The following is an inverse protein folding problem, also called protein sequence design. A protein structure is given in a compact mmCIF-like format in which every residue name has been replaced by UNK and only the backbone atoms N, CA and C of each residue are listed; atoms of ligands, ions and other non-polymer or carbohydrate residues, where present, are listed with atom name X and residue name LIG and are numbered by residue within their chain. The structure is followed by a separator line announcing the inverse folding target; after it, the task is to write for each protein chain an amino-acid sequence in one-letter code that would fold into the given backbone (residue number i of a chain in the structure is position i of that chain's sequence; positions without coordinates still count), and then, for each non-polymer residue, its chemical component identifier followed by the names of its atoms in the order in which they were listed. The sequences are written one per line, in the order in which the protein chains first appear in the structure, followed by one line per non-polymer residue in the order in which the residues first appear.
data_IF_456235174064
#
_entry.id   IF_456235174064
#
_cell.length_a   1.000
_cell.length_b   1.000
_cell.length_c   1.000
_cell.angle_alpha   90.00
_cell.angle_beta   90.00
_cell.angle_gamma   90.00
#
_symmetry.space_group_name_H-M   'P 1'
#
loop_
_entity.id
_entity.type
_entity.pdbx_description
1 polymer ?
#
# COMPACT_ATOMS: atom_id res chain seq x y z
N UNK A 1 8.26 12.05 20.36
CA UNK A 1 7.37 11.19 19.44
C UNK A 1 8.58 11.27 18.38
N UNK A 2 8.28 9.59 17.68
CA UNK A 2 9.31 9.54 16.65
C UNK A 2 8.49 10.35 15.60
N UNK A 3 9.60 10.73 14.57
CA UNK A 3 9.33 11.50 13.21
C UNK A 3 8.24 10.36 12.43
N UNK A 4 7.78 11.11 11.78
CA UNK A 4 6.65 10.25 10.96
C UNK A 4 7.32 9.63 9.72
N UNK A 5 7.07 8.50 9.08
CA UNK A 5 7.82 8.13 7.83
C UNK A 5 7.27 8.52 7.22
N UNK A 6 5.78 8.53 6.75
CA UNK A 6 5.08 9.28 6.04
C UNK A 6 4.09 10.35 6.46
N UNK A 7 4.14 11.77 5.94
CA UNK A 7 3.46 12.79 6.13
C UNK A 7 2.75 12.99 5.30
N UNK A 8 1.10 13.92 5.28
CA UNK A 8 0.48 14.41 4.18
C UNK A 8 -0.07 15.66 4.55
N UNK A 9 0.16 16.50 4.56
CA UNK A 9 0.59 18.26 4.68
C UNK A 9 -0.93 19.07 4.09
N UNK A 10 -1.78 19.05 4.52
CA UNK A 10 -2.94 20.27 3.58
C UNK A 10 -3.56 20.01 1.78
N UNK A 11 -2.91 18.64 1.64
CA UNK A 11 -3.29 17.68 0.64
C UNK A 11 -4.66 18.15 0.00
N UNK A 12 -4.74 19.22 -1.18
CA UNK A 12 -6.07 19.27 -1.70
C UNK A 12 -6.24 18.87 -3.26
N UNK A 13 -7.15 18.30 -4.00
CA UNK A 13 -7.68 17.95 -5.38
C UNK A 13 -8.73 18.46 -5.32
N UNK A 14 -8.85 19.08 -7.24
CA UNK A 14 -9.52 19.35 -7.62
C UNK A 14 -10.36 18.92 -8.99
N UNK A 15 -11.23 18.59 -9.53
CA UNK A 15 -11.61 18.34 -10.70
C UNK A 15 -12.59 18.98 -11.37
N UNK A 16 -12.40 19.71 -12.02
CA UNK A 16 -13.07 21.17 -11.87
C UNK A 16 -14.18 21.93 -10.79
N UNK A 17 -15.48 21.81 -10.77
CA UNK A 17 -15.93 22.21 -9.65
C UNK A 17 -15.78 21.48 -8.35
N UNK A 18 -15.54 19.83 -8.80
CA UNK A 18 -15.38 18.65 -7.95
C UNK A 18 -14.39 18.61 -6.93
N UNK A 19 -14.13 18.97 -5.96
CA UNK A 19 -13.67 18.43 -4.71
C UNK A 19 -13.34 17.54 -4.13
N UNK A 20 -12.09 16.77 -4.29
CA UNK A 20 -11.97 15.42 -4.36
C UNK A 20 -11.00 14.93 -2.91
N UNK A 21 -9.87 16.06 -2.90
CA UNK A 21 -9.74 16.09 -1.50
C UNK A 21 -9.61 17.14 -1.01
N UNK A 22 -9.91 17.62 0.39
CA UNK A 22 -10.01 18.97 0.38
C UNK A 22 -8.90 18.84 1.95
N UNK A 23 -7.89 19.61 1.97
CA UNK A 23 -6.85 20.14 3.18
C UNK A 23 -6.67 18.68 4.00
N UNK A 24 -6.08 17.61 3.51
CA UNK A 24 -6.41 16.35 4.22
C UNK A 24 -4.47 16.21 5.02
N UNK A 25 -4.92 15.94 5.70
CA UNK A 25 -3.91 15.87 6.77
C UNK A 25 -3.80 14.34 7.45
N UNK A 26 -2.74 13.86 7.29
CA UNK A 26 -1.84 12.09 7.78
C UNK A 26 -0.77 12.47 8.02
N UNK A 27 -0.38 11.30 8.95
CA UNK A 27 0.91 10.73 8.99
C UNK A 27 0.90 9.64 9.25
N UNK A 28 1.98 8.39 9.52
CA UNK A 28 2.15 6.99 9.01
C UNK A 28 3.45 7.08 10.14
N UNK A 29 3.19 6.65 11.45
CA UNK A 29 4.42 6.61 11.88
C UNK A 29 5.52 4.87 12.23
N UNK A 30 6.54 5.11 12.54
CA UNK A 30 7.16 3.61 12.61
C UNK A 30 6.09 2.47 13.11
N UNK A 31 6.32 1.35 12.44
CA UNK A 31 5.59 0.00 13.64
C UNK A 31 3.84 0.26 13.37
N UNK A 32 3.44 1.18 12.50
CA UNK A 32 2.18 1.30 12.34
C UNK A 32 1.19 1.01 11.37
N UNK A 33 0.42 0.68 11.90
CA UNK A 33 -0.65 0.16 10.71
C UNK A 33 -1.90 1.27 10.67
N UNK A 34 -2.14 2.07 9.82
CA UNK A 34 -2.81 3.24 9.70
C UNK A 34 -3.66 2.88 8.52
N UNK A 35 -4.98 2.66 8.57
CA UNK A 35 -6.26 2.29 7.48
C UNK A 35 -6.65 3.78 7.49
N UNK A 36 -7.28 3.65 6.18
CA UNK A 36 -8.15 4.55 5.76
C UNK A 36 -9.09 4.25 5.44
N UNK A 37 -10.54 4.38 6.03
CA UNK A 37 -12.04 3.87 6.02
C UNK A 37 -12.83 5.32 4.96
N UNK A 38 -13.75 4.43 4.24
CA UNK A 38 -15.04 5.86 4.50
C UNK A 38 -15.58 5.31 2.71
N UNK A 39 -16.63 5.34 2.27
CA UNK A 39 -18.04 5.30 1.94
C UNK A 39 -17.36 5.35 0.26
N UNK A 40 -17.55 4.80 -0.49
CA UNK A 40 -17.24 4.62 -2.15
C UNK A 40 -17.69 6.17 -2.48
N UNK A 41 -16.56 6.35 -3.35
CA UNK A 41 -16.49 8.32 -3.48
C UNK A 41 -15.70 9.21 -2.98
N UNK A 42 -15.49 8.51 -1.54
CA UNK A 42 -14.97 9.56 -0.79
C UNK A 42 -14.06 9.93 -0.64
N UNK A 43 -12.92 9.61 -1.91
CA UNK A 43 -11.39 10.16 -2.15
C UNK A 43 -10.79 9.06 -1.94
N UNK A 44 -11.15 8.03 -1.62
CA UNK A 44 -9.58 7.74 -0.97
C UNK A 44 -8.46 7.00 -2.15
N UNK A 45 -8.89 6.57 -3.39
CA UNK A 45 -8.23 6.18 -4.57
C UNK A 45 -7.27 7.20 -5.10
N UNK A 46 -7.84 8.36 -5.00
CA UNK A 46 -7.64 9.47 -5.27
C UNK A 46 -6.25 10.17 -4.26
N UNK A 47 -6.60 10.12 -2.78
CA UNK A 47 -5.53 10.29 -1.88
C UNK A 47 -4.38 9.31 -2.13
N UNK A 48 -4.91 8.39 -2.53
CA UNK A 48 -3.60 7.18 -2.80
C UNK A 48 -2.56 7.31 -3.49
N UNK A 49 -3.43 7.90 -4.84
CA UNK A 49 -2.24 8.53 -6.26
C UNK A 49 -1.77 9.68 -6.09
N UNK A 50 -2.31 10.35 -4.80
CA UNK A 50 -1.24 11.66 -4.62
C UNK A 50 -0.18 11.24 -4.04
N UNK A 51 -0.53 10.54 -3.03
CA UNK A 51 0.24 9.83 -1.87
C UNK A 51 1.76 9.12 -2.54
N UNK A 52 1.14 8.39 -3.35
CA UNK A 52 2.07 7.57 -4.46
C UNK A 52 2.61 8.35 -5.93
N UNK A 53 2.27 9.23 -5.86
CA UNK A 53 3.20 10.44 -7.26
C UNK A 53 2.27 10.10 -8.31
N UNK A 54 1.00 9.26 -8.53
CA UNK A 54 0.15 8.88 -10.12
C UNK A 54 -0.61 10.37 -10.45
N UNK A 55 -0.85 10.92 -9.04
CA UNK A 55 -1.92 12.30 -9.24
C UNK A 55 -0.91 13.14 -8.50
N UNK A 56 -0.89 14.53 -9.17
CA UNK A 56 -0.58 15.78 -8.95
C UNK A 56 -1.58 16.62 -7.65
N UNK A 57 -1.19 16.77 -6.33
CA UNK A 57 -2.00 18.20 -6.01
C UNK A 57 -2.26 19.10 -6.64
N UNK A 58 -3.41 19.71 -5.88
CA UNK A 58 -3.14 20.95 -6.25
C UNK A 58 -3.04 21.64 -5.23
N UNK A 59 -2.92 21.86 -3.98
CA UNK A 59 -2.12 22.26 -3.08
C UNK A 59 -1.76 21.19 -1.88
N UNK A 60 -1.07 21.37 -1.26
CA UNK A 60 -0.24 20.53 0.19
C UNK A 60 1.09 19.94 -0.30
N UNK A 61 1.16 18.97 0.32
CA UNK A 61 2.94 18.34 0.11
C UNK A 61 2.63 16.97 1.13
N UNK A 62 3.49 16.28 0.26
CA UNK A 62 3.81 14.88 0.64
C UNK A 62 5.22 14.58 1.39
N UNK A 63 5.38 14.25 2.06
CA UNK A 63 6.87 13.72 2.95
C UNK A 63 6.93 12.67 3.21
N UNK A 64 8.19 11.74 2.52
CA UNK A 64 8.86 10.73 2.92
C UNK A 64 9.95 10.64 3.90
N UNK A 65 10.21 9.94 4.86
CA UNK A 65 11.53 10.06 5.28
C UNK A 65 11.98 11.79 6.14
N UNK A 66 10.82 12.70 6.20
CA UNK A 66 11.12 14.21 6.30
C UNK A 66 11.04 14.56 5.01
N UNK A 67 11.89 14.19 3.80
CA UNK A 67 11.79 14.76 2.35
C UNK A 67 10.42 15.01 1.54
N UNK A 68 10.26 15.79 0.95
CA UNK A 68 9.39 16.23 0.47
C UNK A 68 9.57 15.77 -1.14
N UNK A 69 8.51 14.64 -1.59
CA UNK A 69 8.07 13.99 -2.74
C UNK A 69 7.22 14.15 -3.32
N UNK A 70 6.61 15.68 -3.07
CA UNK A 70 5.08 16.04 -3.78
C UNK A 70 5.14 16.28 -4.95
N UNK A 71 6.20 16.58 -5.88
CA UNK A 71 6.40 16.43 -7.21
C UNK A 71 7.34 15.63 -8.00
N UNK A 72 7.80 14.73 -7.44
CA UNK A 72 8.09 13.26 -7.57
C UNK A 72 7.20 12.31 -8.59
N UNK A 73 7.97 11.61 -9.58
CA UNK A 73 7.38 10.74 -10.14
C UNK A 73 6.48 9.59 -9.36
N UNK A 74 5.70 8.60 -9.40
CA UNK A 74 5.73 7.35 -8.86
C UNK A 74 6.76 6.30 -8.34
N UNK A 75 8.12 6.54 -9.81
CA UNK A 75 9.11 5.51 -10.17
C UNK A 75 9.68 6.10 -8.93
N UNK A 76 10.21 7.20 -8.79
CA UNK A 76 11.25 7.88 -7.91
C UNK A 76 10.73 7.83 -6.28
N UNK A 77 9.14 7.82 -6.11
CA UNK A 77 9.20 7.60 -4.16
C UNK A 77 9.49 6.34 -4.51
N UNK A 78 9.07 5.42 -5.56
CA UNK A 78 9.14 4.39 -5.07
C UNK A 78 11.22 3.51 -4.70
N UNK A 79 11.40 3.98 -5.48
CA UNK A 79 13.21 3.72 -5.32
C UNK A 79 13.92 5.11 -4.11
N UNK A 80 12.43 5.74 -3.42
CA UNK A 80 13.06 6.26 -2.16
C UNK A 80 12.23 5.52 -1.23
N UNK A 81 11.47 4.44 -1.15
CA UNK A 81 11.03 3.33 -0.46
C UNK A 81 9.99 3.46 -0.48
N UNK A 82 9.19 4.08 -1.13
CA UNK A 82 7.25 3.63 -0.86
C UNK A 82 7.18 2.61 -1.77
N UNK A 83 6.78 1.89 -0.96
CA UNK A 83 5.77 0.96 -1.87
C UNK A 83 4.66 0.58 -2.02
N UNK A 84 4.06 0.48 -3.23
CA UNK A 84 2.63 0.45 -3.43
C UNK A 84 2.13 -0.91 -4.30
N UNK A 85 0.88 -1.52 -3.39
CA UNK A 85 0.55 -2.68 -3.77
C UNK A 85 -0.89 -2.30 -5.04
N UNK A 86 -0.64 -2.88 -6.01
CA UNK A 86 -2.12 -1.88 -7.04
C UNK A 86 -3.43 -2.61 -6.80
N UNK A 87 -4.63 -1.92 -6.87
CA UNK A 87 -5.50 -2.67 -7.28
C UNK A 87 -5.95 -3.69 -7.78
N UNK A 88 -4.96 -3.60 -9.59
CA UNK A 88 -4.90 -4.13 -10.71
C UNK A 88 -3.60 -4.83 -10.62
N UNK A 89 -3.21 -6.37 -10.74
CA UNK A 89 -2.28 -7.13 -10.24
C UNK A 89 -1.82 -6.74 -11.66
N UNK A 90 -0.36 -6.23 -11.72
CA UNK A 90 0.32 -5.84 -12.90
C UNK A 90 1.25 -6.82 -12.51
N UNK A 91 1.34 -8.02 -12.33
CA UNK A 91 2.13 -9.32 -12.18
C UNK A 91 2.04 -9.64 -13.85
N UNK A 92 3.32 -9.85 -14.18
CA UNK A 92 3.60 -10.48 -14.98
C UNK A 92 3.06 -12.23 -15.25
N UNK A 93 1.87 -12.37 -15.94
CA UNK A 93 1.27 -13.47 -16.00
C UNK A 93 1.79 -15.39 -16.30
N UNK A 94 2.49 -15.21 -17.45
CA UNK A 94 3.24 -15.95 -18.21
C UNK A 94 4.43 -16.06 -17.47
N UNK A 95 4.69 -15.56 -16.78
CA UNK A 95 6.48 -15.54 -15.93
C UNK A 95 5.84 -16.26 -14.57
N UNK A 96 7.48 -16.72 -14.51
CA UNK A 96 7.12 -17.59 -13.30
C UNK A 96 7.35 -16.52 -11.88
N UNK A 97 6.52 -17.27 -10.64
CA UNK A 97 6.67 -16.29 -9.48
C UNK A 97 7.98 -15.77 -9.38
N UNK A 98 9.16 -16.48 -9.36
CA UNK A 98 10.51 -16.24 -8.73
C UNK A 98 10.63 -15.09 -10.33
N UNK A 99 10.42 -15.01 -11.22
CA UNK A 99 10.41 -14.45 -12.01
C UNK A 99 9.87 -12.83 -12.33
N UNK A 100 8.98 -12.53 -11.73
CA UNK A 100 8.16 -11.63 -10.93
C UNK A 100 8.61 -11.03 -9.95
N UNK A 101 9.35 -11.58 -9.18
CA UNK A 101 9.99 -11.09 -7.97
C UNK A 101 11.41 -10.71 -8.23
N UNK A 102 12.51 -11.84 -9.26
CA UNK A 102 13.93 -10.75 -9.36
C UNK A 102 13.28 -9.46 -10.23
N UNK A 103 11.77 -9.03 -11.48
CA UNK A 103 11.52 -8.12 -11.84
C UNK A 103 11.68 -7.06 -10.81
N UNK A 104 11.16 -7.16 -9.57
CA UNK A 104 11.00 -6.21 -8.83
C UNK A 104 12.38 -5.67 -8.18
N UNK A 105 13.26 -6.87 -7.91
CA UNK A 105 14.09 -6.28 -7.15
C UNK A 105 15.15 -5.99 -8.41
N UNK A 106 15.02 -5.99 -9.61
CA UNK A 106 15.75 -5.30 -10.69
C UNK A 106 15.41 -3.77 -11.09
N UNK A 107 14.01 -3.91 -10.34
CA UNK A 107 13.42 -2.23 -10.71
C UNK A 107 13.82 -1.26 -9.37
N UNK A 108 14.07 -2.23 -8.36
CA UNK A 108 14.84 -1.11 -7.08
C UNK A 108 16.66 -1.20 -7.49
N UNK A 109 17.15 -2.01 -8.71
CA UNK A 109 18.59 -1.71 -8.68
C UNK A 109 19.13 -0.31 -9.47
N UNK A 110 19.61 0.57 -8.98
CA UNK A 110 20.25 1.18 -9.83
C UNK A 110 21.05 1.09 -10.75
N UNK A 111 21.81 -0.08 -11.56
CA UNK A 111 22.75 -0.22 -12.18
C UNK A 111 22.47 0.22 -14.04
N UNK A 112 22.39 0.85 -14.32
CA UNK A 112 22.77 1.10 -16.09
C UNK A 112 23.03 0.39 -16.84
N UNK A 113 24.12 -0.29 -16.52
CA UNK A 113 25.25 -1.43 -17.07
C UNK A 113 24.15 -2.72 -16.99
N UNK A 114 23.14 -3.10 -16.34
CA UNK A 114 22.44 -4.64 -16.41
C UNK A 114 22.13 -5.20 -17.91
N UNK A 115 22.07 -4.08 -18.79
CA UNK A 115 21.29 -4.39 -19.89
C UNK A 115 22.16 -5.56 -20.69
N UNK A 116 23.50 -6.01 -20.61
CA UNK A 116 23.97 -7.01 -21.15
C UNK A 116 24.34 -8.51 -20.58
N UNK A 117 23.61 -8.57 -19.58
CA UNK A 117 23.50 -10.28 -18.53
C UNK A 117 21.96 -10.35 -18.42
N UNK A 118 21.67 -11.80 -18.61
CA UNK A 118 20.86 -12.65 -18.73
C UNK A 118 20.15 -12.16 -16.79
N UNK A 119 19.24 -11.20 -16.78
CA UNK A 119 18.40 -10.99 -15.32
C UNK A 119 18.54 -12.57 -14.66
N UNK A 120 18.04 -13.14 -15.35
CA UNK A 120 18.05 -14.39 -13.68
C UNK A 120 19.24 -15.08 -13.45
N UNK A 121 20.46 -14.89 -14.34
CA UNK A 121 22.28 -14.97 -14.21
C UNK A 121 22.31 -14.10 -12.89
N UNK A 122 21.60 -12.76 -12.41
CA UNK A 122 22.26 -12.21 -11.15
C UNK A 122 21.82 -12.82 -9.85
N UNK A 123 22.78 -13.39 -9.62
CA UNK A 123 22.54 -13.76 -7.87
C UNK A 123 22.34 -13.01 -7.30
N UNK A 124 22.75 -12.22 -7.16
CA UNK A 124 21.91 -11.00 -5.98
C UNK A 124 20.66 -10.80 -6.26
N UNK A 125 20.32 -10.13 -7.48
CA UNK A 125 18.51 -10.47 -8.03
C UNK A 125 17.70 -11.57 -7.24
N UNK A 126 18.12 -12.30 -7.55
CA UNK A 126 17.51 -13.67 -7.30
C UNK A 126 17.66 -14.04 -5.76
N UNK A 127 18.64 -14.08 -5.33
CA UNK A 127 18.46 -14.19 -3.61
C UNK A 127 17.99 -13.48 -2.80
N UNK A 128 17.61 -12.42 -3.27
CA UNK A 128 16.80 -11.37 -2.55
C UNK A 128 15.63 -11.40 -3.05
N UNK A 129 15.05 -11.92 -3.95
CA UNK A 129 13.63 -12.53 -4.39
C UNK A 129 13.61 -13.90 -3.79
N UNK A 130 14.16 -14.67 -3.64
CA UNK A 130 14.06 -15.90 -3.15
C UNK A 130 13.64 -15.15 -1.30
N UNK A 131 14.67 -14.86 -1.10
CA UNK A 131 14.13 -14.21 0.38
C UNK A 131 12.78 -13.14 0.52
N UNK A 132 12.28 -12.40 -0.31
CA UNK A 132 10.80 -12.01 -0.08
C UNK A 132 9.77 -13.15 -0.57
N UNK A 133 10.49 -13.75 -1.18
CA UNK A 133 9.04 -15.41 -1.72
C UNK A 133 9.18 -16.04 -0.15
N UNK A 134 10.14 -16.07 0.31
CA UNK A 134 9.90 -17.08 1.43
C UNK A 134 9.16 -16.48 2.42
N UNK A 135 9.22 -15.44 2.44
CA UNK A 135 8.77 -14.21 3.72
C UNK A 135 6.99 -13.94 3.50
N UNK A 136 6.46 -14.65 2.11
CA UNK A 136 5.54 -14.45 1.82
C UNK A 136 4.89 -15.95 1.69
N UNK A 137 5.72 -16.40 2.01
CA UNK A 137 5.39 -18.04 2.09
C UNK A 137 5.16 -18.59 0.41
N UNK A 138 5.67 -18.17 -1.03
CA UNK A 138 5.86 -18.80 -1.87
C UNK A 138 7.34 -19.56 -2.18
N UNK A 139 7.80 -19.55 -1.54
CA UNK A 139 8.77 -20.26 -2.15
C UNK A 139 9.14 -21.03 -2.46
N UNK A 140 8.61 -22.11 -2.27
CA UNK A 140 8.31 -23.59 -2.76
C UNK A 140 7.48 -23.58 -4.22
N UNK A 141 6.90 -22.72 -4.41
CA UNK A 141 6.11 -21.77 -6.01
C UNK A 141 6.78 -21.06 -6.77
N UNK A 142 8.37 -20.62 -6.47
CA UNK A 142 8.80 -19.68 -7.51
C UNK A 142 9.11 -20.65 -8.51
N UNK A 143 8.98 -22.00 -8.88
CA UNK A 143 9.54 -22.28 -10.66
C UNK A 143 7.79 -22.47 -11.13
N UNK A 144 6.54 -21.89 -10.39
CA UNK A 144 5.23 -22.13 -10.42
C UNK A 144 4.44 -20.70 -12.05
N UNK A 145 4.29 -21.03 -13.02
CA UNK A 145 3.45 -19.53 -13.67
C UNK A 145 2.24 -18.86 -12.72
N UNK A 146 3.26 -17.52 -12.83
CA UNK A 146 2.11 -16.79 -11.79
C UNK A 146 0.45 -17.09 -12.25
N UNK A 147 0.33 -17.43 -13.59
CA UNK A 147 -1.34 -17.78 -14.07
C UNK A 147 -2.03 -19.12 -13.12
N UNK A 148 -1.17 -19.82 -12.72
CA UNK A 148 -1.35 -21.15 -11.64
C UNK A 148 -1.42 -21.05 -10.49
N UNK A 149 -1.20 -19.52 -10.00
CA UNK A 149 -1.91 -18.99 -8.49
C UNK A 149 -3.03 -18.93 -8.49
N UNK A 150 -3.28 -19.10 -7.40
CA UNK A 150 -4.61 -18.65 -6.54
C UNK A 150 -4.56 -17.46 -6.25
N UNK A 151 -6.24 -16.92 -5.61
CA UNK A 151 -6.07 -14.95 -6.37
C UNK A 151 -5.47 -14.86 -5.20
N UNK A 152 -5.18 -15.37 -3.79
CA UNK A 152 -4.51 -14.92 -2.68
C UNK A 152 -3.18 -15.12 -2.98
N UNK A 153 -2.85 -16.37 -3.39
CA UNK A 153 -1.15 -16.04 -3.43
C UNK A 153 -0.59 -15.38 -4.58
N UNK A 154 -1.23 -14.60 -5.48
CA UNK A 154 -0.98 -13.44 -6.19
C UNK A 154 -0.47 -12.39 -5.57
N UNK A 155 -2.05 -11.83 -4.60
CA UNK A 155 -2.02 -11.02 -3.44
C UNK A 155 -0.67 -10.91 -2.79
N UNK A 156 -0.51 -12.45 -2.13
CA UNK A 156 1.03 -12.47 -1.81
C UNK A 156 2.31 -11.93 -2.56
N UNK A 157 1.63 -12.53 -3.98
CA UNK A 157 3.25 -12.47 -4.70
C UNK A 157 3.75 -10.92 -4.95
N UNK A 158 2.42 -9.89 -4.87
CA UNK A 158 1.88 -8.98 -5.21
C UNK A 158 3.13 -8.11 -4.16
N UNK A 159 3.06 -8.56 -2.66
CA UNK A 159 3.47 -8.06 -1.53
C UNK A 159 4.93 -8.16 -1.73
N UNK A 160 5.18 -9.70 -1.81
CA UNK A 160 6.82 -10.04 -2.14
C UNK A 160 7.53 -9.09 -3.37
N UNK A 161 7.02 -9.12 -4.57
CA UNK A 161 7.18 -7.70 -5.28
C UNK A 161 7.84 -6.36 -4.79
N UNK A 162 7.09 -5.79 -3.81
CA UNK A 162 6.91 -4.65 -2.99
C UNK A 162 8.03 -4.85 -2.41
N UNK A 163 8.06 -5.72 -1.67
CA UNK A 163 8.86 -5.98 -0.19
C UNK A 163 10.82 -5.99 -1.52
N UNK A 164 11.09 -6.89 -2.38
CA UNK A 164 11.89 -6.57 -3.05
C UNK A 164 12.45 -4.75 -3.41
N UNK A 165 11.89 -4.17 -2.95
CA UNK A 165 12.35 -2.43 -3.28
C UNK A 165 12.86 -1.98 -1.67
N UNK A 166 12.52 -2.88 -0.86
CA UNK A 166 12.99 -2.52 0.68
C UNK A 166 12.26 -1.28 1.07
N UNK A 167 11.53 -1.80 1.27
CA UNK A 167 10.73 -0.12 1.27
C UNK A 167 10.63 0.41 2.84
N UNK A 168 10.50 2.04 3.01
CA UNK A 168 10.50 2.55 4.33
C UNK A 168 8.86 2.11 4.62
N UNK A 169 7.76 2.77 3.70
CA UNK A 169 6.87 2.50 3.62
C UNK A 169 5.57 1.68 2.98
N UNK A 170 4.68 1.18 3.34
CA UNK A 170 3.32 0.43 2.22
C UNK A 170 2.25 1.87 2.25
N UNK A 171 1.86 1.23 0.79
CA UNK A 171 0.55 1.83 0.41
C UNK A 171 -0.24 1.17 0.32
N UNK A 172 -1.22 0.42 0.71
CA UNK A 172 -1.97 -0.80 0.57
C UNK A 172 -3.45 -0.43 -0.10
N UNK A 173 -4.08 -0.85 -1.37
CA UNK A 173 -5.22 -0.74 -1.33
C UNK A 173 -5.82 -1.73 -1.72
N UNK A 174 -6.75 -2.23 -1.01
CA UNK A 174 -7.47 -3.55 -0.82
C UNK A 174 -6.92 -5.14 -0.92
N UNK A 175 -6.07 -5.06 0.25
CA UNK A 175 -5.08 -6.03 0.06
C UNK A 175 -5.77 -7.63 0.57
N UNK A 176 -7.01 -7.42 1.21
CA UNK A 176 -7.97 -8.26 1.43
C UNK A 176 -9.25 -8.51 0.18
N UNK A 177 -9.38 -7.70 -0.64
CA UNK A 177 -10.21 -8.06 -1.84
C UNK A 177 -10.13 -9.75 -1.91
N UNK A 178 -11.06 -9.96 -2.51
CA UNK A 178 -11.45 -11.19 -3.22
C UNK A 178 -10.80 -12.48 -2.32
N UNK A 179 -10.11 -12.17 -1.51
CA UNK A 179 -9.81 -13.92 -0.16
C UNK A 179 -10.87 -14.16 0.20
N UNK A 180 -11.18 -15.63 0.56
CA UNK A 180 -11.93 -15.96 1.45
C UNK A 180 -11.53 -15.70 3.09
N UNK A 181 -12.40 -16.38 3.89
CA UNK A 181 -12.13 -16.00 5.62
C UNK A 181 -10.70 -16.44 5.62
N UNK A 182 -9.95 -17.54 5.18
CA UNK A 182 -8.44 -18.01 5.23
C UNK A 182 -7.42 -17.35 4.61
N UNK A 183 -7.94 -17.02 3.32
CA UNK A 183 -6.89 -16.51 2.98
C UNK A 183 -6.82 -14.67 3.51
N UNK A 184 -7.64 -14.13 4.16
CA UNK A 184 -7.83 -13.01 4.77
C UNK A 184 -6.87 -12.65 6.00
N UNK A 185 -7.49 -14.24 6.71
CA UNK A 185 -6.40 -14.15 7.83
C UNK A 185 -4.64 -14.72 7.66
N UNK A 186 -4.36 -15.44 6.56
CA UNK A 186 -3.33 -15.04 6.24
C UNK A 186 -2.80 -13.63 5.98
N UNK A 187 -3.27 -13.15 5.80
CA UNK A 187 -2.88 -12.09 4.44
C UNK A 187 -2.82 -10.97 5.86
N UNK A 188 -3.82 -10.98 6.96
CA UNK A 188 -3.63 -10.40 8.15
C UNK A 188 -2.23 -10.76 9.02
N UNK A 189 -2.12 -11.81 9.13
CA UNK A 189 -0.87 -12.11 9.76
C UNK A 189 0.94 -11.63 9.04
N UNK A 190 0.62 -12.31 7.69
CA UNK A 190 1.77 -11.41 6.53
C UNK A 190 1.97 -9.80 7.08
N UNK A 191 0.76 -9.14 7.19
CA UNK A 191 0.79 -7.32 7.08
C UNK A 191 0.98 -7.09 8.91
N UNK A 192 0.58 -8.06 9.76
CA UNK A 192 1.30 -7.38 11.03
C UNK A 192 2.62 -8.08 11.30
N UNK A 193 3.07 -8.71 10.65
CA UNK A 193 4.94 -9.18 10.62
C UNK A 193 5.32 -8.09 10.03
N UNK A 194 4.95 -7.50 8.41
CA UNK A 194 5.29 -6.59 7.85
C UNK A 194 5.91 -4.93 8.43
N UNK A 195 4.71 -4.69 9.18
CA UNK A 195 4.80 -3.36 9.99
C UNK A 195 5.17 -3.05 10.39
N UNK A 196 6.56 -4.43 11.17
CA UNK A 196 7.68 -3.77 12.33
C UNK A 196 9.06 -3.14 11.56
N UNK A 197 9.03 -3.64 9.97
CA UNK A 197 9.65 -3.21 8.82
C UNK A 197 9.61 -2.41 8.59
N UNK A 198 8.31 -2.23 7.71
CA UNK A 198 7.81 -0.90 7.16
C UNK A 198 6.05 -0.69 7.78
N UNK A 199 6.01 0.87 7.76
CA UNK A 199 4.58 1.10 8.44
C UNK A 199 3.92 0.90 7.18
N UNK A 200 2.50 0.28 7.34
CA UNK A 200 1.41 0.03 6.28
C UNK A 200 0.31 1.34 6.32
N UNK A 201 0.05 2.11 5.46
CA UNK A 201 -1.01 3.05 5.15
C UNK A 201 -1.88 1.46 4.36
N UNK A 202 -2.99 1.69 5.18
CA UNK A 202 -4.15 0.61 4.56
C UNK A 202 -5.21 1.43 4.26
N UNK A 203 -5.57 1.02 2.93
CA UNK A 203 -7.32 1.29 2.73
C UNK A 203 -7.90 0.30 2.25
N UNK A 204 -9.27 0.02 3.42
CA UNK A 204 -9.67 -0.96 3.02
C UNK A 204 -11.38 -1.21 3.68
N UNK A 205 -12.12 -1.88 2.80
CA UNK A 205 -13.63 -1.88 3.15
C UNK A 205 -13.98 -3.03 4.18
N UNK A 206 -13.48 -3.95 4.38
CA UNK A 206 -13.80 -5.02 5.30
C UNK A 206 -13.05 -4.28 6.62
N UNK A 207 -14.23 -4.53 7.47
CA UNK A 207 -14.37 -3.50 8.89
C UNK A 207 -13.80 -4.74 9.63
N UNK A 208 -13.75 -5.96 9.58
CA UNK A 208 -12.86 -6.69 10.56
C UNK A 208 -11.59 -6.85 10.50
N UNK A 209 -11.19 -7.24 8.72
CA UNK A 209 -9.60 -7.14 8.87
C UNK A 209 -9.31 -5.58 9.47
N UNK A 210 -9.78 -4.47 9.23
CA UNK A 210 -9.53 -3.39 9.63
C UNK A 210 -9.04 -2.99 10.95
N UNK A 211 -10.38 -3.34 12.33
CA UNK A 211 -10.67 -3.94 13.24
C UNK A 211 -9.12 -4.34 14.28
N UNK A 212 -8.92 -5.62 12.87
CA UNK A 212 -7.98 -6.59 14.17
C UNK A 212 -6.48 -5.77 13.46
N UNK A 213 -5.96 -5.39 12.26
CA UNK A 213 -4.45 -4.77 12.26
C UNK A 213 -4.89 -3.51 12.33
N UNK A 214 -5.52 -2.58 12.58
CA UNK A 214 -5.01 -1.01 12.49
C UNK A 214 -5.22 -0.76 14.08
N UNK A 215 -3.82 0.07 13.87
CA UNK A 215 -3.39 0.93 15.10
C UNK A 215 -4.44 2.26 15.23
N UNK A 216 -4.67 3.12 14.01
CA UNK A 216 -4.74 4.22 14.31
C UNK A 216 -6.15 3.77 13.01
N UNK A 217 -7.14 4.51 12.91
CA UNK A 217 -8.19 5.09 11.57
C UNK A 217 -8.68 6.01 11.48
N UNK A 218 -8.60 6.42 9.77
CA UNK A 218 -8.87 7.76 9.54
C UNK A 218 -9.85 7.66 8.88
N UNK A 219 -11.11 8.18 9.01
CA UNK A 219 -12.50 8.20 8.29
C UNK A 219 -12.69 9.44 6.93
N UNK A 220 -12.53 9.06 6.32
CA UNK A 220 -12.50 10.15 4.74
C UNK A 220 -13.90 10.12 3.57
N UNK A 221 -14.53 11.37 4.45
CA UNK A 221 -15.80 11.42 3.42
C UNK A 221 -16.11 13.00 2.73
N UNK A 222 -16.04 12.70 1.69
CA UNK A 222 -16.09 13.78 0.42
C UNK A 222 -15.17 14.71 0.67
N UNK A 223 -14.10 13.59 0.42
CA UNK A 223 -12.44 14.48 0.32
C UNK A 223 -11.97 15.20 1.70
N UNK A 224 -12.43 14.82 3.11
CA UNK A 224 -12.32 15.23 4.34
C UNK A 224 -11.96 14.19 5.31
N UNK A 225 -11.09 14.14 6.09
CA UNK A 225 -10.77 13.58 7.00
C UNK A 225 -11.38 13.29 8.43
N UNK A 226 -13.09 13.53 8.65
CA UNK A 226 -14.14 13.72 9.52
C UNK A 226 -13.55 12.83 10.85
N UNK A 227 -12.79 11.98 10.76
CA UNK A 227 -12.30 11.35 12.84
C UNK A 227 -10.95 10.79 12.06
N UNK A 228 -10.65 10.48 13.19
CA UNK A 228 -8.89 9.89 13.41
C UNK A 228 -8.61 9.27 14.57
N UNK A 229 -8.58 8.38 14.88
CA UNK A 229 -8.06 7.88 16.30
C UNK A 229 -7.95 6.30 16.46
N UNK A 230 -7.87 5.35 17.53
CA UNK A 230 -7.31 4.12 17.67
C UNK A 230 -8.97 3.55 17.57
N UNK A 231 -8.85 2.68 16.88
CA UNK A 231 -9.93 1.37 16.60
C UNK A 231 -11.48 1.47 17.59
N UNK A 232 -10.96 1.38 18.90
CA UNK A 232 -12.36 1.40 19.94
C UNK A 232 -13.13 3.03 19.92
N UNK A 233 -11.96 4.05 19.63
CA UNK A 233 -12.70 5.37 19.41
C UNK A 233 -13.77 5.57 18.15
N UNK A 234 -12.98 5.47 17.55
CA UNK A 234 -13.93 5.35 15.80
C UNK A 234 -14.92 4.59 15.90
N UNK A 235 -15.03 3.26 16.30
CA UNK A 235 -16.25 2.45 16.43
C UNK A 235 -17.61 3.23 17.36
N UNK A 236 -17.32 4.11 17.86
CA UNK A 236 -18.43 4.73 19.03
C UNK A 236 -18.60 6.34 18.40
N UNK A 237 -17.80 6.87 17.71
CA UNK A 237 -17.80 8.33 16.96
C UNK A 237 -19.21 8.39 16.51
N UNK A 238 -19.85 9.32 16.72
CA UNK A 238 -21.01 9.72 16.04
C UNK A 238 -21.29 10.29 15.03
N UNK A 239 -19.82 11.17 14.17
CA UNK A 239 -20.36 11.62 13.19
C UNK A 239 -19.49 10.03 12.08
N UNK A 240 -18.79 9.24 12.37
CA UNK A 240 -18.63 8.31 11.64
C UNK A 240 -20.13 6.97 11.46
N UNK A 241 -20.96 7.06 12.40
CA UNK A 241 -21.87 6.01 12.19
C UNK A 241 -22.94 6.67 11.27
N UNK A 242 -22.93 7.94 11.81
CA UNK A 242 -23.80 8.93 10.66
C UNK A 242 -23.06 9.37 8.94
N UNK A 243 -21.90 9.13 9.35
CA UNK A 243 -21.59 8.57 7.76
C UNK A 243 -21.68 7.76 7.03
N UNK A 244 -21.83 6.35 7.75
CA UNK A 244 -22.25 4.89 7.31
C UNK A 244 -22.94 4.44 7.31
N UNK A 245 -24.43 5.36 8.09
CA UNK A 245 -25.81 5.06 8.20
C UNK A 245 -26.65 5.84 7.36
N UNK A 246 -25.85 7.03 7.06
CA UNK A 246 -26.89 7.73 6.37
C UNK A 246 -27.30 7.87 4.80
N UNK A 247 -26.79 6.90 4.67
CA UNK A 247 -26.64 6.45 2.84
C UNK A 247 -27.91 5.36 2.56
N UNK A 248 -28.10 4.32 4.23
CA UNK A 248 -29.30 3.64 3.94
C UNK A 248 -30.39 3.34 5.08
N UNK A 249 -31.17 4.80 5.10
CA UNK A 249 -32.74 4.92 5.94
C UNK A 249 -33.69 5.28 4.48
#
# INVERSE_FOLDING_TARGET
MTDPVLEVRGLTKRFGALVVSDDIELTLRPGEIHAIIGPNGAGKSTLIAQICGGLRPDAGRVYLGGQDVTDLATRDRARMGLARTFQISSLAMEDTVLQNAVLGALGASRSPWGFFRPVLGRTDLRARAEACLDRVGLLDKAAMRTAELSHGERRQLEVAVALTLSPKAFVMDEPMAGLGAEGGAAMTTLLDGLRQEAPILLVEHDMDAVFALADRISVLVYGRIIASGPPDAIRTDQAVRDAYLGDGA
#
